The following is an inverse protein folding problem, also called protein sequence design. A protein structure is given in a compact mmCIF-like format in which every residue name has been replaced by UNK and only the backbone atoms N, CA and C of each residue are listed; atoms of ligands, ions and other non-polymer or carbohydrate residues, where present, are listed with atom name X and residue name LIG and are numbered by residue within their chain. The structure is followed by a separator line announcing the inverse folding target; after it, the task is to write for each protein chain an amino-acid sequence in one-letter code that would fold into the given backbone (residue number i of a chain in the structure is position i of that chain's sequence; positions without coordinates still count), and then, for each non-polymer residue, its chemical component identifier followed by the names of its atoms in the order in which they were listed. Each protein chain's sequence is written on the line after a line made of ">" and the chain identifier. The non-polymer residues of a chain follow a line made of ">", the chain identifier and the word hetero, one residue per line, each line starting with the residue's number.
data_IF_206262261353
#
_entry.id   IF_206262261353
#
_cell.length_a   1.000
_cell.length_b   1.000
_cell.length_c   1.000
_cell.angle_alpha   90.00
_cell.angle_beta   90.00
_cell.angle_gamma   90.00
#
_symmetry.space_group_name_H-M   'P 1'
#
loop_
_entity.id
_entity.type
_entity.pdbx_description
1 polymer ?
#
# COMPACT_ATOMS: atom_id res chain seq x y z
N UNK A 1 -3.40 15.58 15.04
CA UNK A 1 -2.89 14.32 13.73
C UNK A 1 -2.57 15.42 12.89
N UNK A 2 -1.16 15.11 12.65
CA UNK A 2 -0.76 15.81 11.22
C UNK A 2 -0.52 14.86 10.12
N UNK A 3 -1.58 14.90 9.24
CA UNK A 3 -1.33 14.05 8.21
C UNK A 3 -0.79 14.26 7.03
N UNK A 4 -0.16 15.10 7.33
CA UNK A 4 1.16 15.53 6.37
C UNK A 4 2.32 15.79 7.19
N UNK A 5 3.33 15.11 7.90
CA UNK A 5 3.88 15.53 8.07
C UNK A 5 5.49 14.74 7.14
N UNK A 6 6.04 15.66 6.61
CA UNK A 6 7.39 15.32 5.99
C UNK A 6 8.04 14.34 6.42
N UNK A 7 8.25 13.30 6.08
CA UNK A 7 9.08 12.26 6.17
C UNK A 7 10.33 12.69 5.82
N UNK A 8 11.20 13.65 6.61
CA UNK A 8 12.17 14.10 6.40
C UNK A 8 13.73 13.31 6.07
N UNK A 9 13.76 12.06 6.69
CA UNK A 9 14.31 10.47 6.73
C UNK A 9 13.60 9.43 6.10
N UNK A 10 13.46 9.80 4.49
CA UNK A 10 13.06 8.39 3.60
C UNK A 10 14.34 8.12 2.28
N UNK A 11 14.03 6.88 1.79
CA UNK A 11 14.73 6.97 0.62
C UNK A 11 14.45 5.92 0.00
N UNK A 12 14.68 5.53 -1.31
CA UNK A 12 14.32 4.48 -2.33
C UNK A 12 15.77 3.59 -1.92
N UNK A 13 15.59 2.40 -1.22
CA UNK A 13 16.49 1.06 -0.91
C UNK A 13 16.65 0.40 -2.24
N UNK A 14 15.63 -0.11 -2.83
CA UNK A 14 16.02 -1.08 -4.00
C UNK A 14 14.91 -0.82 -4.96
N UNK A 15 14.47 -1.81 -6.14
CA UNK A 15 13.97 -1.86 -6.98
C UNK A 15 13.52 -3.46 -6.90
N UNK A 16 11.83 -3.74 -6.37
CA UNK A 16 12.42 -5.10 -6.48
C UNK A 16 10.25 -5.68 -7.35
N UNK A 17 10.47 -6.95 -7.77
CA UNK A 17 9.58 -7.37 -8.30
C UNK A 17 8.60 -7.70 -6.99
N UNK A 18 7.16 -7.21 -7.34
CA UNK A 18 5.68 -7.49 -6.77
C UNK A 18 4.56 -7.48 -7.48
N UNK A 19 4.03 -8.82 -7.27
CA UNK A 19 2.84 -9.28 -8.04
C UNK A 19 3.17 -9.33 -8.98
N UNK A 20 3.94 -9.42 -10.08
CA UNK A 20 4.48 -9.01 -11.67
C UNK A 20 4.47 -7.79 -11.58
N UNK A 21 4.59 -6.86 -10.69
CA UNK A 21 5.14 -6.02 -11.36
C UNK A 21 6.23 -4.92 -10.51
N UNK A 22 6.61 -4.29 -11.10
CA UNK A 22 8.24 -3.14 -10.44
C UNK A 22 7.93 -2.18 -9.25
N UNK A 23 8.24 -2.57 -8.44
CA UNK A 23 8.01 -1.93 -7.27
C UNK A 23 9.39 -1.33 -6.57
N UNK A 24 9.60 0.43 -6.58
CA UNK A 24 10.41 0.93 -5.67
C UNK A 24 10.01 0.62 -3.76
N UNK A 25 11.14 -0.09 -3.46
CA UNK A 25 11.14 -0.05 -1.88
C UNK A 25 11.31 0.86 -1.31
N UNK A 26 10.18 1.56 -1.12
CA UNK A 26 10.77 2.97 0.03
C UNK A 26 11.05 2.61 0.99
N UNK A 27 11.97 2.86 1.82
CA UNK A 27 12.31 2.60 4.00
C UNK A 27 12.54 4.01 4.09
N UNK A 28 12.37 4.09 5.07
CA UNK A 28 12.05 5.74 6.25
C UNK A 28 12.18 5.00 7.94
N UNK A 29 11.78 6.51 8.65
CA UNK A 29 11.66 6.53 9.88
C UNK A 29 10.53 7.52 10.32
N UNK A 30 9.64 7.48 10.98
CA UNK A 30 8.01 7.98 11.74
C UNK A 30 8.48 8.06 12.73
N UNK A 31 8.70 8.78 13.92
CA UNK A 31 8.25 9.10 15.13
C UNK A 31 9.10 7.33 16.18
N UNK A 32 10.29 7.22 15.56
CA UNK A 32 11.44 6.14 16.09
C UNK A 32 11.01 4.49 14.90
N UNK A 33 9.71 4.51 14.91
CA UNK A 33 9.36 3.44 14.20
C UNK A 33 10.30 3.22 12.44
N UNK A 34 10.29 2.32 12.01
CA UNK A 34 10.14 2.01 10.76
C UNK A 34 9.49 1.62 9.73
N UNK A 35 9.79 2.25 9.03
CA UNK A 35 8.39 1.69 7.63
C UNK A 35 9.04 1.20 6.29
N UNK A 36 8.79 0.51 5.55
CA UNK A 36 8.75 -0.10 4.38
C UNK A 36 7.51 -0.54 3.06
N UNK A 37 7.85 0.50 2.23
CA UNK A 37 6.91 0.71 1.26
C UNK A 37 7.02 0.04 -0.21
N UNK A 38 6.29 -1.04 -0.88
CA UNK A 38 6.45 -1.15 -2.08
C UNK A 38 5.47 0.01 -2.69
N UNK A 39 6.41 0.35 -3.41
CA UNK A 39 5.54 1.17 -4.41
C UNK A 39 5.17 0.40 -5.83
N UNK A 40 4.62 0.63 -6.83
CA UNK A 40 4.03 -0.01 -8.15
C UNK A 40 5.01 1.41 -8.57
N UNK A 41 6.22 1.66 -9.48
CA UNK A 41 6.78 2.44 -10.55
C UNK A 41 5.93 3.47 -11.35
N UNK A 42 5.37 2.63 -12.26
CA UNK A 42 4.86 3.61 -13.13
C UNK A 42 3.07 4.36 -12.63
N UNK A 43 2.40 3.79 -11.73
CA UNK A 43 1.10 4.06 -11.08
C UNK A 43 1.22 5.07 -10.03
N UNK A 44 2.70 4.52 -8.93
CA UNK A 44 2.77 4.72 -7.79
C UNK A 44 1.86 4.29 -6.52
N UNK A 45 1.24 3.78 -7.26
CA UNK A 45 0.44 2.45 -6.28
C UNK A 45 0.88 1.88 -5.15
N UNK A 46 0.26 1.60 -3.76
CA UNK A 46 0.98 1.49 -2.69
C UNK A 46 1.01 -0.43 -2.81
N UNK A 47 1.54 -1.43 -2.84
CA UNK A 47 1.28 -2.65 -2.84
C UNK A 47 1.41 -3.34 -1.97
N UNK A 48 2.66 -2.74 -0.96
CA UNK A 48 3.19 -3.67 0.29
C UNK A 48 3.36 -2.41 1.01
N UNK A 49 3.16 -2.43 2.58
CA UNK A 49 3.25 -1.85 3.52
C UNK A 49 3.92 -2.63 4.92
N UNK A 50 4.94 -2.22 5.49
CA UNK A 50 5.03 -2.89 6.79
C UNK A 50 5.48 -1.68 7.29
N UNK A 51 5.25 -1.81 8.64
CA UNK A 51 5.66 -0.71 9.73
C UNK A 51 6.42 -1.80 10.95
N UNK A 52 7.56 -1.22 11.72
CA UNK A 52 8.40 -1.70 12.71
C UNK A 52 8.86 -0.78 13.80
N UNK A 53 9.30 -1.72 15.04
CA UNK A 53 9.31 -0.97 16.03
C UNK A 53 10.92 -0.56 15.54
N UNK A 54 11.56 0.10 16.70
CA UNK A 54 13.30 0.22 16.69
C UNK A 54 13.57 -1.09 16.63
N UNK A 55 13.58 -2.14 17.45
CA UNK A 55 14.03 -3.49 17.53
C UNK A 55 13.90 -4.48 16.22
N UNK A 56 13.51 -3.39 15.11
CA UNK A 56 13.02 -4.59 13.76
C UNK A 56 11.74 -5.56 14.20
N UNK A 57 10.82 -5.18 15.32
CA UNK A 57 9.48 -5.87 15.43
C UNK A 57 8.58 -5.42 14.39
N UNK A 58 7.68 -6.72 13.56
CA UNK A 58 6.85 -5.75 13.13
C UNK A 58 5.13 -5.44 13.76
N UNK A 59 5.28 -4.29 13.82
CA UNK A 59 3.80 -3.90 14.42
C UNK A 59 2.59 -3.98 13.80
N UNK A 60 2.70 -3.73 12.24
CA UNK A 60 1.65 -3.62 11.07
C UNK A 60 2.32 -4.12 9.76
N UNK A 61 1.12 -4.19 8.83
CA UNK A 61 1.50 -4.67 7.91
C UNK A 61 -0.14 -4.58 7.13
N UNK A 62 -0.08 -4.00 5.73
CA UNK A 62 -0.79 -4.19 4.66
C UNK A 62 -0.19 -4.63 3.34
N UNK A 63 -0.86 -5.57 2.50
CA UNK A 63 -0.41 -6.15 1.40
C UNK A 63 -1.43 -6.52 0.58
N UNK A 64 -1.33 -6.33 -0.63
CA UNK A 64 -2.32 -6.33 -1.91
C UNK A 64 -2.20 -8.08 -2.24
N UNK A 65 -3.10 -8.48 -2.03
CA UNK A 65 -3.12 -10.05 -2.60
C UNK A 65 -3.37 -10.31 -3.69
N UNK A 66 -4.21 -9.40 -4.62
CA UNK A 66 -4.07 -9.59 -6.41
C UNK A 66 -4.48 -8.19 -7.10
N UNK A 67 -3.98 -8.18 -7.88
CA UNK A 67 -4.20 -6.49 -8.70
C UNK A 67 -4.07 -6.45 -9.90
N UNK A 68 -5.17 -6.10 -10.52
CA UNK A 68 -5.12 -5.86 -11.61
C UNK A 68 -5.18 -3.98 -12.14
N UNK A 69 -3.96 -3.99 -13.76
CA UNK A 69 -3.96 -2.43 -13.81
C UNK A 69 -4.25 -2.67 -15.39
N UNK A 70 -4.61 -1.66 -15.98
CA UNK A 70 -5.21 -1.21 -17.44
C UNK A 70 -6.11 -2.43 -18.02
N UNK A 71 -7.01 -3.59 -16.95
CA UNK A 71 -7.59 -3.90 -17.28
C UNK A 71 -9.27 -3.42 -17.83
N UNK A 72 -10.34 -3.94 -18.05
CA UNK A 72 -11.05 -3.46 -18.95
C UNK A 72 -11.92 -3.79 -17.80
N UNK A 73 -13.06 -2.63 -16.95
CA UNK A 73 -13.93 -2.68 -15.94
C UNK A 73 -15.25 -3.42 -16.09
N UNK A 74 -15.25 -4.30 -15.78
CA UNK A 74 -16.82 -5.02 -15.48
C UNK A 74 -17.66 -4.12 -14.49
N UNK A 75 -18.98 -3.06 -14.88
CA UNK A 75 -19.64 -2.46 -14.38
C UNK A 75 -20.15 -3.86 -13.27
N UNK A 76 -20.51 -5.15 -13.41
CA UNK A 76 -21.07 -5.79 -13.08
C UNK A 76 -20.17 -5.98 -11.21
N UNK A 77 -18.90 -5.87 -10.93
CA UNK A 77 -18.27 -5.74 -10.25
C UNK A 77 -18.50 -4.79 -9.21
N UNK A 78 -19.39 -3.86 -9.54
CA UNK A 78 -19.71 -2.79 -8.76
C UNK A 78 -21.25 -2.76 -8.37
N UNK A 79 -21.87 -3.58 -9.18
CA UNK A 79 -23.23 -3.42 -8.70
C UNK A 79 -23.67 -3.99 -7.01
N UNK A 80 -24.16 -2.69 -6.36
CA UNK A 80 -24.29 -3.09 -4.90
C UNK A 80 -25.63 -4.21 -4.70
N UNK A 81 -25.19 -4.99 -3.92
CA UNK A 81 -25.79 -5.85 -3.59
C UNK A 81 -26.64 -5.35 -2.12
N UNK A 82 -27.92 -4.66 -2.67
CA UNK A 82 -29.58 -4.05 -1.98
C UNK A 82 -30.20 -5.03 -1.24
N UNK A 83 -29.99 -6.28 -1.39
CA UNK A 83 -30.80 -7.57 -0.55
C UNK A 83 -31.24 -7.30 0.85
N UNK A 84 -30.26 -7.33 1.09
CA UNK A 84 -30.35 -6.98 2.46
C UNK A 84 -30.47 -5.43 3.22
N UNK A 85 -30.79 -4.31 2.28
CA UNK A 85 -30.99 -2.90 2.67
C UNK A 85 -32.62 -2.82 2.83
N UNK A 86 -32.82 -2.03 3.66
CA UNK A 86 -34.49 -1.99 3.74
C UNK A 86 -34.85 -0.79 2.91
N UNK A 87 -35.60 -1.05 2.26
CA UNK A 87 -36.10 0.62 1.23
C UNK A 87 -37.03 1.14 2.31
N UNK A 88 -36.52 2.32 2.30
CA UNK A 88 -37.66 3.11 3.02
C UNK A 88 -39.04 3.82 2.01
#
# INVERSE_FOLDING_TARGET
>A
MKFLSDFNNWGIQSIEEYNDLNCAVLVGKLDNKKFEMWVEVNTGMLLKYQYMSESNQLIERLETKKIKINDIIDEKDFEKDLSKYKQQ
#
